data_IF_100974186118
#
_entry.id   IF_100974186118
#
_cell.length_a   1.000
_cell.length_b   1.000
_cell.length_c   1.000
_cell.angle_alpha   90.00
_cell.angle_beta   90.00
_cell.angle_gamma   90.00
#
_symmetry.space_group_name_H-M   'P 1'
#
loop_
_entity.id
_entity.type
_entity.pdbx_description
1 polymer ?
#
# COMPACT_ATOMS: atom_id res chain seq x y z
N UNK A 1 -0.95 15.53 -11.36
CA UNK A 1 -1.58 15.48 -11.80
C UNK A 1 -0.77 14.11 -11.14
N UNK A 2 -1.62 13.04 -10.04
CA UNK A 2 -1.12 11.93 -9.17
C UNK A 2 -1.72 10.41 -10.28
N UNK A 3 -0.89 9.76 -10.56
CA UNK A 3 -0.86 8.48 -10.69
C UNK A 3 -1.58 6.90 -10.93
N UNK A 4 -0.79 7.22 -9.14
CA UNK A 4 -1.25 5.72 -8.41
C UNK A 4 -1.97 6.28 -6.94
N UNK A 5 -2.94 5.83 -6.59
CA UNK A 5 -3.47 6.40 -5.14
C UNK A 5 -4.40 5.29 -4.67
N UNK A 6 -4.29 5.34 -3.49
CA UNK A 6 -5.15 3.80 -2.55
C UNK A 6 -5.34 4.91 -1.36
N UNK A 7 -6.75 4.40 -1.25
CA UNK A 7 -7.49 5.46 -0.26
C UNK A 7 -8.53 4.19 0.77
N UNK A 8 -8.15 4.48 1.51
CA UNK A 8 -8.99 3.29 2.72
C UNK A 8 -8.55 1.90 2.63
N UNK A 9 -7.27 1.56 2.32
CA UNK A 9 -6.89 0.17 1.61
C UNK A 9 -6.93 -0.46 2.82
N UNK A 10 -8.04 -2.07 2.39
CA UNK A 10 -7.64 -2.96 3.64
C UNK A 10 -7.23 -4.18 2.81
N UNK A 11 -5.67 -4.76 3.47
CA UNK A 11 -5.11 -6.54 2.36
C UNK A 11 -4.65 -7.13 3.65
N UNK A 12 -5.11 -8.26 2.68
CA UNK A 12 -5.15 -9.79 3.65
C UNK A 12 -5.36 -10.95 3.12
N UNK A 13 -5.66 -11.60 3.17
CA UNK A 13 -5.86 -13.02 3.17
C UNK A 13 -7.13 -14.27 3.79
N UNK A 14 -8.52 -14.22 3.24
CA UNK A 14 -9.17 -14.66 4.03
C UNK A 14 -9.58 -13.59 5.41
N UNK A 15 -9.88 -14.67 6.40
CA UNK A 15 -10.21 -13.76 7.71
C UNK A 15 -8.77 -12.46 8.27
N UNK A 16 -7.38 -12.73 7.77
CA UNK A 16 -6.32 -11.96 8.55
C UNK A 16 -6.21 -10.85 7.34
N UNK A 17 -6.22 -10.07 8.14
CA UNK A 17 -5.64 -8.35 7.50
C UNK A 17 -4.64 -8.33 7.95
N UNK A 18 -3.61 -7.83 7.07
CA UNK A 18 -2.14 -7.54 7.26
C UNK A 18 -2.13 -5.91 7.19
N UNK A 19 -2.83 -5.40 6.53
CA UNK A 19 -3.03 -4.00 6.23
C UNK A 19 -4.39 -3.35 5.87
N UNK A 20 -4.37 -2.15 6.94
CA UNK A 20 -5.81 -1.96 7.45
C UNK A 20 -6.01 -0.40 7.05
N UNK A 21 -6.70 0.26 6.88
CA UNK A 21 -6.96 1.53 5.92
C UNK A 21 -5.94 2.54 5.59
N UNK A 22 -5.17 1.46 4.65
CA UNK A 22 -4.30 2.17 3.80
C UNK A 22 -4.76 3.35 2.74
N UNK A 23 -4.27 4.77 3.45
CA UNK A 23 -4.05 5.72 2.22
C UNK A 23 -2.68 6.30 2.14
N UNK A 24 -2.76 6.43 0.32
CA UNK A 24 -1.39 6.47 0.23
C UNK A 24 -1.23 7.20 -1.23
N UNK A 25 -1.06 8.19 -1.51
CA UNK A 25 -0.53 8.53 -2.71
C UNK A 25 1.14 8.75 -3.00
N UNK A 26 1.90 8.43 -3.88
CA UNK A 26 2.92 8.67 -4.46
C UNK A 26 3.26 10.10 -4.59
N UNK A 27 4.63 10.77 -4.84
CA UNK A 27 5.22 11.82 -5.47
C UNK A 27 5.06 11.93 -7.13
N UNK A 28 3.77 12.60 -8.11
CA UNK A 28 4.70 12.38 -9.31
C UNK A 28 6.05 12.87 -9.92
N UNK A 29 6.37 11.89 -10.67
CA UNK A 29 7.51 11.64 -11.79
C UNK A 29 8.78 11.48 -10.52
N UNK A 30 8.57 10.56 -9.85
CA UNK A 30 9.54 10.19 -8.59
C UNK A 30 9.48 8.41 -8.46
N UNK A 31 10.79 7.93 -8.04
CA UNK A 31 10.44 6.39 -7.50
C UNK A 31 10.07 6.21 -6.33
N UNK A 32 9.09 5.65 -6.22
CA UNK A 32 8.84 4.96 -4.34
C UNK A 32 8.43 4.07 -4.62
N UNK A 33 9.56 3.13 -3.26
CA UNK A 33 9.65 2.23 -2.85
C UNK A 33 8.99 1.69 -1.82
N UNK A 34 8.16 0.58 -1.57
CA UNK A 34 7.35 0.26 -0.46
C UNK A 34 8.86 -1.10 0.34
N UNK A 35 9.07 -0.67 1.43
CA UNK A 35 10.00 -1.49 1.88
C UNK A 35 9.26 -2.27 3.22
N UNK A 36 9.78 -3.13 4.05
CA UNK A 36 9.83 -3.85 5.08
C UNK A 36 9.42 -5.25 5.02
N UNK A 37 9.48 -5.94 5.94
CA UNK A 37 9.64 -7.49 6.22
C UNK A 37 8.57 -8.54 5.59
N UNK A 38 9.19 -9.59 5.60
CA UNK A 38 8.11 -10.63 4.30
C UNK A 38 6.88 -10.75 5.34
N UNK A 39 5.81 -10.44 4.69
CA UNK A 39 4.36 -10.61 4.90
C UNK A 39 3.61 -9.45 5.71
N UNK A 40 4.30 -8.15 5.26
CA UNK A 40 3.88 -7.13 5.98
C UNK A 40 2.99 -6.42 4.77
N UNK A 41 2.37 -6.83 3.67
CA UNK A 41 1.55 -6.13 2.78
C UNK A 41 2.38 -5.54 1.50
N UNK A 42 3.57 -5.80 1.29
CA UNK A 42 4.09 -5.15 -0.13
C UNK A 42 3.37 -5.48 -1.47
N UNK A 43 3.46 -6.51 -1.48
CA UNK A 43 2.95 -7.17 -2.41
C UNK A 43 1.67 -8.20 -2.82
#
# INVERSE_FOLDING_TARGET
MTILKAQQLDIGYGATRIVQDLSFSPPPAQVTALIGPNGCGKS
#
